data_IF_979227495342
#
_entry.id   IF_979227495342
#
_cell.length_a   1.000
_cell.length_b   1.000
_cell.length_c   1.000
_cell.angle_alpha   90.00
_cell.angle_beta   90.00
_cell.angle_gamma   90.00
#
_symmetry.space_group_name_H-M   'P 1'
#
loop_
_entity.id
_entity.type
_entity.pdbx_description
1 polymer ?
#
# COMPACT_ATOMS: atom_id res chain seq x y z
N UNK A 1 -4.04 -37.10 -45.18
CA UNK A 1 -4.78 -37.41 -44.53
C UNK A 1 -4.23 -37.71 -43.07
N UNK A 2 -4.48 -36.94 -41.69
CA UNK A 2 -3.69 -37.39 -40.72
C UNK A 2 -3.18 -35.78 -40.41
N UNK A 3 -4.17 -34.59 -39.63
CA UNK A 3 -4.70 -34.38 -38.64
C UNK A 3 -3.37 -34.71 -37.07
N UNK A 4 -3.07 -33.66 -37.32
CA UNK A 4 -1.95 -33.79 -35.82
C UNK A 4 -2.83 -32.56 -35.26
N UNK A 5 -3.49 -32.88 -34.21
CA UNK A 5 -4.49 -31.61 -33.32
C UNK A 5 -3.76 -30.66 -32.16
N UNK A 6 -3.60 -29.42 -32.01
CA UNK A 6 -3.40 -28.79 -31.33
C UNK A 6 -4.05 -28.95 -29.60
N UNK A 7 -2.50 -29.15 -28.98
CA UNK A 7 -2.67 -29.52 -27.66
C UNK A 7 -2.43 -28.68 -26.95
N UNK A 8 -2.70 -27.20 -26.79
CA UNK A 8 -2.19 -26.07 -25.73
C UNK A 8 -2.70 -26.48 -24.71
N UNK A 9 -2.32 -26.57 -23.66
CA UNK A 9 -2.46 -26.74 -22.07
C UNK A 9 -2.54 -25.89 -22.03
N UNK A 10 -3.73 -25.20 -21.15
CA UNK A 10 -4.14 -23.97 -20.43
C UNK A 10 -3.93 -24.20 -19.61
N UNK A 11 -2.72 -23.76 -19.00
CA UNK A 11 -2.12 -23.90 -17.60
C UNK A 11 -3.11 -23.46 -16.41
N UNK A 12 -2.85 -23.94 -15.76
CA UNK A 12 -3.70 -24.32 -14.46
C UNK A 12 -2.84 -23.14 -14.07
N UNK A 13 -2.51 -21.92 -13.46
CA UNK A 13 -2.01 -21.12 -12.79
C UNK A 13 -3.38 -19.90 -12.71
N UNK A 14 -3.47 -19.73 -11.14
CA UNK A 14 -2.77 -18.74 -10.40
C UNK A 14 -3.92 -18.46 -9.28
N UNK A 15 -4.34 -19.51 -8.90
CA UNK A 15 -5.15 -19.11 -7.82
C UNK A 15 -4.84 -18.59 -6.33
N UNK A 16 -3.67 -19.37 -6.08
CA UNK A 16 -3.06 -18.68 -4.60
C UNK A 16 -1.88 -17.55 -5.00
N UNK A 17 -1.78 -17.46 -6.19
CA UNK A 17 -0.96 -16.09 -6.50
C UNK A 17 -2.03 -14.70 -6.00
N UNK A 18 -3.46 -14.93 -6.25
CA UNK A 18 -4.08 -14.03 -6.10
C UNK A 18 -4.73 -13.86 -4.63
N UNK A 19 -5.07 -14.51 -3.78
CA UNK A 19 -5.16 -15.00 -2.15
C UNK A 19 -4.63 -14.00 -1.74
N UNK A 20 -3.06 -14.27 -1.77
CA UNK A 20 -1.52 -13.73 -1.22
C UNK A 20 -2.45 -12.13 -1.28
N UNK A 21 -2.07 -11.66 -2.60
CA UNK A 21 -2.52 -10.14 -3.43
C UNK A 21 -3.63 -9.53 -2.03
N UNK A 22 -5.02 -10.56 -2.40
CA UNK A 22 -5.94 -9.85 -1.58
C UNK A 22 -5.70 -9.67 -0.21
N UNK A 23 -4.86 -10.49 0.63
CA UNK A 23 -4.53 -10.56 1.99
C UNK A 23 -3.37 -9.32 2.40
N UNK A 24 -2.49 -8.89 1.25
CA UNK A 24 -1.63 -7.97 1.07
C UNK A 24 -2.69 -6.63 0.82
N UNK A 25 -3.54 -6.69 0.08
CA UNK A 25 -4.01 -4.81 -0.28
C UNK A 25 -4.65 -5.29 1.19
N UNK A 26 -5.55 -6.00 1.61
CA UNK A 26 -6.13 -5.33 3.00
C UNK A 26 -5.44 -5.11 3.91
N UNK A 27 -4.26 -6.03 4.33
CA UNK A 27 -3.34 -5.54 5.12
C UNK A 27 -2.96 -4.00 5.00
N UNK A 28 -3.00 -3.26 4.20
CA UNK A 28 -2.41 -2.19 3.79
C UNK A 28 -3.47 -1.30 4.20
N UNK A 29 -4.48 -1.41 3.49
CA UNK A 29 -6.04 -0.87 3.92
C UNK A 29 -6.00 -0.55 5.08
N UNK A 30 -5.74 -1.30 5.73
CA UNK A 30 -6.18 -1.63 7.66
C UNK A 30 -5.25 -0.67 8.25
N UNK A 31 -4.40 -0.80 7.50
CA UNK A 31 -2.84 -0.27 8.38
C UNK A 31 -3.02 1.23 7.64
N UNK A 32 -3.71 1.65 6.79
CA UNK A 32 -3.80 3.58 6.39
C UNK A 32 -4.97 3.87 7.35
N UNK A 33 -6.03 3.20 7.24
CA UNK A 33 -7.28 2.95 7.99
C UNK A 33 -7.07 3.35 9.95
N UNK A 34 -5.99 2.96 10.17
CA UNK A 34 -5.50 2.98 11.81
C UNK A 34 -4.83 4.32 11.65
N UNK A 35 -3.85 4.65 10.71
CA UNK A 35 -3.13 5.91 10.53
C UNK A 35 -3.91 6.93 10.76
N UNK A 36 -5.30 7.20 9.73
CA UNK A 36 -6.82 7.95 9.65
C UNK A 36 -7.17 8.41 10.58
N UNK A 37 -7.46 7.03 11.35
CA UNK A 37 -8.33 6.77 12.44
C UNK A 37 -7.03 7.80 14.15
N UNK A 38 -6.32 7.17 13.63
CA UNK A 38 -5.46 8.11 15.01
C UNK A 38 -5.13 9.58 14.62
N UNK A 39 -4.91 10.01 13.37
CA UNK A 39 -5.04 11.30 12.67
C UNK A 39 -6.75 12.16 12.91
N UNK A 40 -7.56 11.48 13.10
CA UNK A 40 -8.66 12.22 13.14
C UNK A 40 -8.95 12.44 14.48
N UNK A 41 -8.24 11.27 15.30
CA UNK A 41 -8.29 11.93 17.37
C UNK A 41 -7.23 12.70 17.39
N UNK A 42 -6.21 12.91 16.64
CA UNK A 42 -5.16 13.68 16.86
C UNK A 42 -4.29 13.09 18.05
N UNK A 43 -3.83 11.48 17.76
CA UNK A 43 -3.20 11.09 18.40
C UNK A 43 -1.83 10.54 17.60
N UNK A 44 -0.84 11.92 17.81
CA UNK A 44 0.27 11.24 16.97
C UNK A 44 0.96 10.21 17.39
N UNK A 45 0.96 9.56 18.75
CA UNK A 45 1.75 8.35 18.90
C UNK A 45 0.90 7.50 18.28
N UNK A 46 0.07 7.45 17.94
CA UNK A 46 -1.12 6.49 17.74
C UNK A 46 -0.61 6.58 16.17
N UNK A 47 -0.64 7.99 15.44
CA UNK A 47 -0.25 8.05 14.24
C UNK A 47 1.17 7.30 13.51
N UNK A 48 1.90 7.27 14.65
CA UNK A 48 3.24 7.21 14.71
C UNK A 48 3.46 5.19 14.37
N UNK A 49 2.97 4.58 15.64
CA UNK A 49 2.90 3.17 15.61
C UNK A 49 2.23 2.76 13.87
N UNK A 50 0.84 3.63 14.08
CA UNK A 50 0.30 2.93 12.69
C UNK A 50 1.40 3.04 10.91
N UNK A 51 1.53 4.06 10.89
CA UNK A 51 2.60 4.81 10.21
C UNK A 51 3.91 3.08 10.02
N UNK A 52 4.62 3.03 11.04
CA UNK A 52 5.50 1.99 11.33
C UNK A 52 4.58 1.00 10.42
N UNK A 53 3.77 0.43 10.84
CA UNK A 53 2.84 -0.74 10.43
C UNK A 53 2.27 -0.97 8.96
N UNK A 54 1.98 0.51 8.44
CA UNK A 54 2.25 0.69 7.27
C UNK A 54 2.97 0.69 6.36
N UNK A 55 4.04 1.01 6.55
CA UNK A 55 5.55 1.05 5.99
C UNK A 55 5.88 -0.59 5.32
N UNK A 56 5.67 -1.29 6.52
CA UNK A 56 5.81 -2.53 6.43
C UNK A 56 4.70 -3.31 5.52
N UNK A 57 3.94 -3.20 5.75
CA UNK A 57 2.79 -3.24 4.73
C UNK A 57 2.36 -3.21 3.10
N UNK A 58 3.35 -2.26 2.59
CA UNK A 58 3.61 -1.76 1.52
C UNK A 58 5.03 -2.08 0.82
N UNK A 59 5.30 -3.03 1.49
CA UNK A 59 6.87 -3.81 1.16
C UNK A 59 6.70 -4.58 -0.02
N UNK A 60 5.39 -5.07 -0.05
CA UNK A 60 5.36 -6.24 -0.94
C UNK A 60 4.30 -5.61 -2.13
N UNK A 61 4.58 -5.38 -3.41
CA UNK A 61 3.80 -5.40 -4.89
C UNK A 61 3.15 -6.52 -5.11
N UNK A 62 1.53 -5.86 -4.79
CA UNK A 62 0.62 -6.43 -5.28
C UNK A 62 -0.08 -5.84 -6.37
N UNK A 63 0.65 -5.21 -7.34
CA UNK A 63 -0.17 -3.82 -8.15
C UNK A 63 -0.37 -4.93 -9.23
N UNK A 64 -1.82 -4.91 -9.68
CA UNK A 64 -2.62 -5.77 -10.97
C UNK A 64 -2.78 -7.14 -10.66
N UNK A 65 -2.57 -7.62 -9.08
CA UNK A 65 -2.65 -8.87 -8.16
C UNK A 65 -4.00 -8.43 -7.66
N UNK A 66 -4.53 -9.48 -7.63
CA UNK A 66 -5.74 -9.74 -6.58
C UNK A 66 -7.44 -8.98 -7.31
N UNK A 67 -8.48 -9.44 -6.63
CA UNK A 67 -9.86 -9.34 -6.73
C UNK A 67 -9.94 -8.25 -5.96
N UNK A 68 -9.53 -7.39 -4.86
CA UNK A 68 -9.79 -6.34 -4.19
C UNK A 68 -9.41 -5.49 -4.94
N UNK A 69 -9.93 -3.86 -5.01
CA UNK A 69 -9.50 -2.89 -5.12
C UNK A 69 -8.32 -2.16 -4.19
N UNK A 70 -7.97 -1.42 -5.09
CA UNK A 70 -6.50 -0.22 -4.38
C UNK A 70 -6.71 0.49 -4.52
N UNK A 71 -6.34 1.82 -3.42
CA UNK A 71 -6.29 3.60 -4.03
C UNK A 71 -4.67 3.00 -4.00
N UNK A 72 -3.72 2.49 -3.95
CA UNK A 72 -2.26 2.66 -3.99
C UNK A 72 -1.74 2.73 -5.31
N UNK A 73 -1.36 3.76 -5.97
CA UNK A 73 -0.63 4.15 -7.47
C UNK A 73 0.26 2.90 -7.32
N UNK A 74 0.80 2.12 -8.87
CA UNK A 74 1.96 1.81 -9.03
C UNK A 74 3.04 2.42 -8.73
N UNK A 75 3.59 3.58 -8.53
CA UNK A 75 4.30 4.41 -8.02
C UNK A 75 4.83 4.66 -6.76
N UNK A 76 4.28 3.81 -6.07
CA UNK A 76 4.23 3.47 -4.58
C UNK A 76 5.64 2.47 -4.57
N UNK A 77 5.63 1.18 -5.53
CA UNK A 77 6.28 0.58 -5.83
C UNK A 77 7.69 0.96 -6.66
N UNK A 78 7.61 1.65 -8.10
CA UNK A 78 7.95 2.13 -8.91
C UNK A 78 9.35 2.87 -8.60
N UNK A 79 8.72 4.00 -7.45
CA UNK A 79 9.79 4.95 -6.82
C UNK A 79 9.82 4.77 -5.11
N UNK A 80 10.26 3.50 -4.72
CA UNK A 80 10.23 3.28 -3.08
C UNK A 80 10.61 4.19 -2.51
N UNK A 81 11.94 4.29 -3.06
CA UNK A 81 12.66 5.22 -1.80
C UNK A 81 11.63 6.44 -1.62
N UNK A 82 11.46 7.00 -2.58
CA UNK A 82 10.57 8.56 -2.35
C UNK A 82 9.40 8.07 -1.60
N UNK A 83 8.43 6.91 -1.76
CA UNK A 83 7.46 6.42 -0.60
C UNK A 83 8.66 6.00 0.88
N UNK A 84 9.27 5.81 0.62
CA UNK A 84 9.75 5.21 2.04
C UNK A 84 10.28 6.69 2.76
N UNK A 85 10.89 7.06 2.20
CA UNK A 85 11.37 8.66 2.62
C UNK A 85 10.09 9.52 3.31
N UNK A 86 9.15 9.68 2.93
CA UNK A 86 7.75 10.16 3.06
C UNK A 86 7.58 9.74 3.86
N UNK A 87 7.31 8.66 4.52
CA UNK A 87 6.86 7.53 5.77
C UNK A 87 7.32 7.95 6.56
N UNK A 88 9.08 7.99 6.20
CA UNK A 88 10.15 8.14 7.59
C UNK A 88 9.73 9.48 8.08
N UNK A 89 9.52 10.22 7.20
CA UNK A 89 9.29 11.74 7.20
C UNK A 89 7.92 12.33 8.44
N UNK A 90 6.67 11.25 8.36
CA UNK A 90 5.23 10.87 9.05
C UNK A 90 5.56 10.36 10.02
N UNK A 91 6.26 9.09 10.26
CA UNK A 91 7.29 8.37 11.38
C UNK A 91 7.44 9.68 12.58
N UNK A 92 9.25 10.48 12.04
CA UNK A 92 9.79 11.45 12.77
C UNK A 92 9.23 12.00 13.17
N UNK A 93 7.89 12.97 12.33
CA UNK A 93 7.15 14.23 12.47
C UNK A 93 5.78 13.82 13.62
N UNK A 94 5.35 12.79 13.52
CA UNK A 94 4.52 12.44 14.75
C UNK A 94 5.42 11.96 15.72
N UNK A 95 6.16 11.64 16.09
CA UNK A 95 6.78 11.03 17.03
C UNK A 95 7.55 12.08 17.78
N UNK A 96 7.62 13.54 17.31
CA UNK A 96 7.80 14.91 17.71
C UNK A 96 6.78 15.58 17.76
N UNK A 97 5.05 15.20 17.83
CA UNK A 97 4.57 15.67 17.59
C UNK A 97 3.88 17.02 16.90
N UNK A 98 4.52 17.42 15.78
CA UNK A 98 4.72 18.05 14.84
C UNK A 98 3.67 17.73 13.85
N UNK A 99 2.77 18.60 14.01
CA UNK A 99 1.29 18.93 13.16
C UNK A 99 1.49 19.37 11.99
N UNK A 100 2.25 19.99 12.00
CA UNK A 100 2.69 20.47 10.05
C UNK A 100 3.57 19.79 9.39
N UNK A 101 4.31 18.77 10.06
CA UNK A 101 5.45 18.03 9.01
C UNK A 101 4.49 17.07 9.06
N UNK A 102 3.99 16.61 10.22
CA UNK A 102 2.66 15.39 10.01
C UNK A 102 1.69 15.51 8.90
N UNK A 103 0.84 16.64 8.86
CA UNK A 103 -0.04 16.45 7.88
C UNK A 103 0.50 16.97 6.99
N UNK A 104 1.66 17.83 6.55
CA UNK A 104 2.57 17.99 5.31
C UNK A 104 2.72 16.43 4.55
N UNK A 105 3.24 15.55 5.29
CA UNK A 105 3.53 14.17 4.51
C UNK A 105 2.60 13.49 4.36
N UNK A 106 1.66 13.92 5.20
CA UNK A 106 0.08 13.05 4.56
C UNK A 106 -0.20 13.46 2.94
N UNK A 107 -0.05 14.72 3.30
CA UNK A 107 -0.44 15.64 1.96
C UNK A 107 0.42 14.84 0.89
N UNK A 108 1.61 14.94 1.23
CA UNK A 108 2.91 14.79 0.21
C UNK A 108 2.47 13.12 -0.52
N UNK A 109 2.48 12.46 0.65
CA UNK A 109 2.01 10.89 -0.12
C UNK A 109 0.86 10.82 -0.83
N UNK A 110 -0.28 11.26 -0.50
CA UNK A 110 -1.63 11.53 -0.92
C UNK A 110 -1.55 11.60 -2.18
N UNK A 111 -0.91 12.88 -2.44
CA UNK A 111 -0.73 13.97 -4.10
C UNK A 111 0.14 12.72 -4.98
N UNK A 112 1.27 12.23 -4.32
CA UNK A 112 2.20 11.37 -5.50
C UNK A 112 1.48 9.39 -5.66
N UNK A 113 0.99 9.08 -4.25
CA UNK A 113 0.89 7.80 -4.49
C UNK A 113 -0.51 6.98 -4.12
N UNK A 114 -1.47 8.29 -3.95
CA UNK A 114 -2.67 7.41 -3.48
C UNK A 114 -3.79 8.04 -5.08
N UNK A 115 -5.01 7.15 -5.47
CA UNK A 115 -5.52 7.93 -6.55
C UNK A 115 -6.63 8.57 -6.20
N UNK A 116 -6.86 10.18 -6.51
CA UNK A 116 -7.54 11.15 -6.15
C UNK A 116 -9.26 10.54 -6.75
N UNK A 117 -9.57 11.00 -5.42
CA UNK A 117 -11.29 10.75 -6.05
C UNK A 117 -11.70 12.11 -6.02
#
# INVERSE_FOLDING_TARGET
MKKLIMGLAVAAFSTAAFADADDSIKARQAAMKAVGAAAKAGDFAAINKAALEAQVAFAENTDGMGSVETEALPAVWADSDQFNSIMENLITASAAGDKDATFGACKECHTSFRVKK
#
